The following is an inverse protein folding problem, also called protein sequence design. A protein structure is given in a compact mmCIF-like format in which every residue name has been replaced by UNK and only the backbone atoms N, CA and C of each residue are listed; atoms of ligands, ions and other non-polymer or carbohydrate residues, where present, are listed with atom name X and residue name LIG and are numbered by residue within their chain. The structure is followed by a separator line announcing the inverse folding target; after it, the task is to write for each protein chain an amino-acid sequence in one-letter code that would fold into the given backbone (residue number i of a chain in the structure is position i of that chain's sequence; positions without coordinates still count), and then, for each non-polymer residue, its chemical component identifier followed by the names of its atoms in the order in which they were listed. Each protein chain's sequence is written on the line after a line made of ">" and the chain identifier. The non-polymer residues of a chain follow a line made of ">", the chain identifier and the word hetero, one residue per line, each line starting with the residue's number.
data_IF_598168600406
#
_entry.id   IF_598168600406
#
_cell.length_a   1.000
_cell.length_b   1.000
_cell.length_c   1.000
_cell.angle_alpha   90.00
_cell.angle_beta   90.00
_cell.angle_gamma   90.00
#
_symmetry.space_group_name_H-M   'P 1'
#
loop_
_entity.id
_entity.type
_entity.pdbx_description
1 polymer ?
#
# COMPACT_ATOMS: atom_id res chain seq x y z
N UNK A 1 30.52 -11.07 -5.25
CA UNK A 1 29.36 -11.33 -6.12
C UNK A 1 28.34 -10.56 -4.93
N UNK A 2 27.59 -11.65 -4.68
CA UNK A 2 26.54 -10.84 -3.53
C UNK A 2 26.40 -9.56 -3.49
N UNK A 3 27.53 -8.81 -2.62
CA UNK A 3 27.07 -7.66 -2.02
C UNK A 3 27.06 -6.61 -3.08
N UNK A 4 27.41 -6.58 -4.31
CA UNK A 4 27.20 -5.84 -5.23
C UNK A 4 25.94 -6.34 -6.26
N UNK A 5 25.16 -7.31 -6.24
CA UNK A 5 24.07 -7.85 -6.76
C UNK A 5 23.15 -7.42 -5.80
N UNK A 6 22.83 -7.39 -4.17
CA UNK A 6 22.22 -7.09 -3.44
C UNK A 6 21.90 -5.20 -3.66
N UNK A 7 23.19 -4.78 -3.42
CA UNK A 7 23.03 -3.43 -3.81
C UNK A 7 22.25 -2.98 -5.33
N UNK A 8 22.32 -3.81 -6.41
CA UNK A 8 21.98 -3.32 -7.34
C UNK A 8 20.37 -3.34 -7.40
N UNK A 9 20.15 -4.38 -6.72
CA UNK A 9 18.55 -4.82 -6.68
C UNK A 9 17.89 -4.06 -5.50
N UNK A 10 18.32 -3.60 -4.52
CA UNK A 10 17.87 -2.35 -3.71
C UNK A 10 17.82 -1.30 -4.46
N UNK A 11 18.68 -0.53 -5.14
CA UNK A 11 18.70 0.80 -6.00
C UNK A 11 17.45 0.51 -6.70
N UNK A 12 17.51 -0.46 -7.63
CA UNK A 12 15.81 -0.71 -8.66
C UNK A 12 14.46 -0.85 -7.77
N UNK A 13 14.47 -1.11 -6.54
CA UNK A 13 13.24 -1.69 -5.35
C UNK A 13 13.29 0.01 -5.11
N UNK A 14 13.81 0.89 -4.74
CA UNK A 14 14.09 1.98 -4.69
C UNK A 14 13.52 2.72 -5.18
N UNK A 15 13.37 2.51 -6.62
CA UNK A 15 12.41 3.17 -7.86
C UNK A 15 11.08 2.77 -7.70
N UNK A 16 10.90 1.59 -7.00
CA UNK A 16 9.35 1.25 -7.31
C UNK A 16 8.36 1.55 -6.04
N UNK A 17 7.64 2.52 -6.34
CA UNK A 17 6.89 2.94 -4.86
C UNK A 17 6.13 1.56 -4.21
N UNK A 18 5.50 0.28 -5.33
CA UNK A 18 4.60 -0.36 -4.37
C UNK A 18 5.69 -1.20 -3.76
N UNK A 19 5.76 -1.30 -2.58
CA UNK A 19 6.16 -2.31 -1.00
C UNK A 19 5.63 -3.79 -1.08
N UNK A 20 4.43 -3.56 -2.24
CA UNK A 20 3.70 -5.15 -1.94
C UNK A 20 5.03 -6.15 -3.03
N UNK A 21 5.10 -5.47 -4.13
CA UNK A 21 5.67 -6.17 -5.00
C UNK A 21 7.33 -6.44 -5.01
N UNK A 22 8.15 -5.54 -3.91
CA UNK A 22 9.26 -5.58 -3.83
C UNK A 22 9.54 -6.88 -3.89
N UNK A 23 9.32 -7.74 -2.48
CA UNK A 23 9.74 -9.33 -2.43
C UNK A 23 9.98 -9.91 -3.63
N UNK A 24 8.45 -9.56 -4.66
CA UNK A 24 8.36 -10.46 -5.69
C UNK A 24 9.80 -9.94 -6.78
N UNK A 25 10.07 -8.80 -6.97
CA UNK A 25 10.70 -8.08 -7.40
C UNK A 25 12.64 -8.32 -7.62
N UNK A 26 12.70 -9.12 -6.17
CA UNK A 26 13.52 -9.04 -5.27
C UNK A 26 14.40 -10.31 -5.82
N UNK A 27 13.02 -11.36 -5.81
CA UNK A 27 13.19 -12.72 -6.09
C UNK A 27 13.58 -12.76 -7.17
N UNK A 28 12.90 -12.17 -8.65
CA UNK A 28 12.89 -12.52 -9.77
C UNK A 28 13.98 -11.71 -10.49
N UNK A 29 15.24 -10.81 -9.61
CA UNK A 29 16.18 -10.23 -10.07
C UNK A 29 17.04 -11.42 -9.52
N UNK A 30 16.85 -11.45 -8.83
CA UNK A 30 17.85 -12.53 -8.23
C UNK A 30 18.47 -13.74 -8.94
N UNK A 31 17.31 -14.34 -9.02
CA UNK A 31 16.57 -15.23 -10.17
C UNK A 31 17.61 -15.30 -11.51
N UNK A 32 17.12 -14.64 -12.13
CA UNK A 32 17.41 -14.00 -13.60
C UNK A 32 18.65 -13.58 -13.14
N UNK A 33 19.85 -12.67 -12.69
CA UNK A 33 21.03 -12.54 -13.11
C UNK A 33 22.05 -13.98 -12.65
N UNK A 34 21.23 -14.77 -11.64
CA UNK A 34 22.65 -15.79 -11.08
C UNK A 34 21.97 -16.54 -12.94
N UNK A 35 20.61 -17.10 -13.31
CA UNK A 35 20.54 -17.88 -14.19
C UNK A 35 21.28 -17.02 -15.77
N UNK A 36 21.64 -15.69 -15.47
CA UNK A 36 22.93 -15.25 -16.78
C UNK A 36 24.18 -15.62 -16.14
N UNK A 37 24.49 -15.04 -15.20
CA UNK A 37 25.70 -15.89 -14.62
C UNK A 37 26.09 -17.30 -15.08
N UNK A 38 25.20 -18.34 -15.00
CA UNK A 38 25.38 -19.62 -14.88
C UNK A 38 25.07 -19.94 -16.67
N UNK A 39 24.69 -19.16 -17.04
CA UNK A 39 24.79 -19.11 -18.70
C UNK A 39 26.35 -18.86 -19.76
N UNK A 40 26.62 -17.43 -18.56
CA UNK A 40 28.15 -17.17 -18.96
C UNK A 40 29.17 -17.80 -18.58
N UNK A 41 29.10 -18.20 -17.92
CA UNK A 41 29.49 -19.41 -16.92
C UNK A 41 30.12 -20.48 -17.63
N UNK A 42 28.71 -20.99 -18.43
CA UNK A 42 29.10 -22.60 -19.50
C UNK A 42 29.41 -21.92 -20.85
N UNK A 43 29.56 -20.75 -21.46
CA UNK A 43 30.06 -19.95 -22.43
C UNK A 43 31.94 -19.81 -22.24
N UNK A 44 32.10 -20.60 -21.49
CA UNK A 44 33.57 -20.47 -21.00
C UNK A 44 34.23 -19.24 -20.58
N UNK A 45 32.94 -18.16 -19.84
CA UNK A 45 33.57 -17.26 -19.29
C UNK A 45 34.24 -17.43 -17.78
N UNK A 46 35.15 -16.59 -17.13
CA UNK A 46 35.77 -16.52 -15.41
C UNK A 46 34.30 -16.33 -14.71
N UNK A 47 33.95 -16.52 -13.43
CA UNK A 47 33.17 -15.66 -12.61
C UNK A 47 32.84 -14.51 -12.56
N UNK A 48 33.78 -13.77 -12.12
CA UNK A 48 33.72 -12.85 -12.42
C UNK A 48 33.71 -11.70 -13.54
N UNK A 49 33.99 -12.13 -14.72
CA UNK A 49 33.41 -11.76 -16.04
C UNK A 49 31.95 -11.91 -16.11
N UNK A 50 31.12 -13.37 -16.53
CA UNK A 50 30.00 -13.73 -16.06
C UNK A 50 29.36 -13.04 -15.24
N UNK A 51 29.55 -12.42 -13.95
CA UNK A 51 28.81 -11.31 -13.19
C UNK A 51 28.81 -10.45 -13.96
N UNK A 52 30.08 -9.32 -14.23
CA UNK A 52 29.79 -8.29 -14.77
C UNK A 52 29.12 -7.85 -16.19
N UNK A 53 29.07 -9.34 -17.04
CA UNK A 53 28.08 -9.28 -18.42
C UNK A 53 27.09 -9.07 -17.94
N UNK A 54 26.40 -10.40 -16.57
CA UNK A 54 25.17 -10.38 -16.58
C UNK A 54 24.34 -8.98 -16.03
N UNK A 55 25.12 -8.39 -15.02
CA UNK A 55 24.96 -7.02 -14.06
C UNK A 55 24.77 -6.08 -15.75
N UNK A 56 25.78 -6.15 -16.95
CA UNK A 56 25.23 -5.08 -18.13
C UNK A 56 24.15 -5.57 -18.52
N UNK A 57 23.98 -6.47 -18.74
CA UNK A 57 22.54 -7.48 -19.39
C UNK A 57 21.09 -6.59 -19.13
N UNK A 58 21.58 -6.78 -17.84
CA UNK A 58 20.48 -6.07 -16.90
C UNK A 58 19.90 -4.42 -17.17
N UNK A 59 21.23 -3.64 -17.21
CA UNK A 59 21.34 -2.35 -17.74
C UNK A 59 21.42 -1.22 -16.37
N UNK A 60 21.05 -0.19 -16.81
CA UNK A 60 21.10 0.87 -15.76
C UNK A 60 19.59 0.04 -14.36
N UNK A 61 20.36 0.43 -13.26
CA UNK A 61 19.40 0.37 -12.51
C UNK A 61 17.66 1.24 -11.88
N UNK A 62 18.21 1.99 -12.40
CA UNK A 62 17.21 3.59 -12.23
C UNK A 62 16.31 3.38 -13.23
N UNK A 63 17.04 2.90 -14.69
CA UNK A 63 16.10 2.70 -15.65
C UNK A 63 15.14 1.64 -15.40
N UNK A 64 15.29 1.06 -14.86
CA UNK A 64 14.73 -1.04 -15.07
C UNK A 64 13.73 -0.55 -13.88
N UNK A 65 14.84 -0.02 -12.65
CA UNK A 65 13.63 0.74 -11.47
C UNK A 65 12.06 1.35 -11.87
N UNK A 66 12.49 2.20 -13.01
CA UNK A 66 11.69 3.53 -13.34
C UNK A 66 10.53 1.96 -14.19
N UNK A 67 10.86 1.44 -14.93
CA UNK A 67 10.00 0.66 -15.92
C UNK A 67 9.38 -0.29 -14.70
N UNK A 68 9.97 -0.56 -13.83
CA UNK A 68 9.28 -1.95 -12.97
C UNK A 68 8.23 -0.94 -12.21
N UNK A 69 8.27 0.37 -12.04
CA UNK A 69 7.61 1.07 -11.30
C UNK A 69 6.36 1.35 -11.83
N UNK A 70 6.42 1.84 -13.44
CA UNK A 70 4.93 1.96 -14.14
C UNK A 70 4.27 0.90 -14.47
N UNK A 71 4.92 -0.50 -14.29
CA UNK A 71 4.28 -1.77 -14.59
C UNK A 71 3.34 -2.12 -12.96
N UNK A 72 4.28 -2.08 -12.10
CA UNK A 72 3.83 -2.09 -11.10
C UNK A 72 3.50 -1.47 -9.66
N UNK A 73 2.77 -0.23 -10.72
CA UNK A 73 2.59 0.86 -9.95
C UNK A 73 1.06 0.95 -9.27
N UNK A 74 1.12 0.94 -8.20
CA UNK A 74 0.07 1.20 -6.93
C UNK A 74 -1.26 2.13 -7.43
N UNK A 75 -2.35 0.87 -7.42
CA UNK A 75 -3.84 1.47 -8.21
C UNK A 75 -4.18 2.01 -7.29
N UNK A 76 -4.44 3.77 -6.98
CA UNK A 76 -5.83 4.17 -6.40
C UNK A 76 -7.06 4.17 -7.29
N UNK A 77 -7.80 3.19 -6.31
CA UNK A 77 -9.66 3.15 -7.31
C UNK A 77 -10.25 4.24 -6.89
N UNK A 78 -10.39 5.08 -7.69
CA UNK A 78 -10.55 6.46 -8.20
C UNK A 78 -12.08 6.33 -8.36
N UNK A 79 -12.87 5.25 -8.35
CA UNK A 79 -14.43 4.73 -8.33
C UNK A 79 -14.78 5.16 -7.31
N UNK A 80 -14.22 4.10 -6.79
CA UNK A 80 -14.35 4.10 -4.72
C UNK A 80 -14.13 5.74 -3.97
N UNK A 81 -12.49 6.39 -4.19
CA UNK A 81 -12.80 7.43 -4.03
C UNK A 81 -14.26 8.13 -4.50
N UNK A 82 -14.30 8.52 -5.65
CA UNK A 82 -15.74 9.26 -6.02
C UNK A 82 -16.88 8.45 -5.30
N UNK A 83 -17.21 7.42 -5.31
CA UNK A 83 -18.81 7.05 -4.16
C UNK A 83 -18.56 7.55 -3.12
N UNK A 84 -17.28 7.43 -2.28
CA UNK A 84 -17.52 8.07 -1.07
C UNK A 84 -17.54 9.79 -0.97
N UNK A 85 -16.87 9.88 -1.65
CA UNK A 85 -17.30 11.50 -1.70
C UNK A 85 -18.30 11.84 -2.31
N UNK A 86 -19.43 11.47 -3.02
CA UNK A 86 -21.10 11.63 -3.55
C UNK A 86 -21.42 10.83 -1.89
N UNK A 87 -21.12 10.64 -1.30
CA UNK A 87 -22.16 10.01 0.05
C UNK A 87 -22.04 10.36 1.01
N UNK A 88 -20.43 11.57 1.20
CA UNK A 88 -19.99 12.71 1.90
C UNK A 88 -21.03 13.78 1.77
N UNK A 89 -21.12 14.02 0.04
CA UNK A 89 -22.08 14.99 -0.86
C UNK A 89 -23.07 15.39 -0.24
N UNK A 90 -23.78 13.98 -0.39
CA UNK A 90 -25.64 13.79 0.34
C UNK A 90 -25.52 13.82 1.84
N UNK A 91 -24.89 13.23 2.09
CA UNK A 91 -24.68 13.27 3.94
C UNK A 91 -25.03 15.08 4.37
N UNK A 92 -23.92 16.08 3.69
CA UNK A 92 -23.73 17.31 3.85
C UNK A 92 -25.04 17.66 3.15
N UNK A 93 -25.45 17.60 2.05
CA UNK A 93 -26.78 18.16 1.67
C UNK A 93 -28.25 18.10 2.77
N UNK A 94 -28.23 16.45 3.32
CA UNK A 94 -29.08 16.33 4.31
C UNK A 94 -29.27 17.07 5.15
N UNK A 95 -27.77 17.57 5.94
CA UNK A 95 -27.10 18.17 6.96
C UNK A 95 -28.04 19.82 6.95
N UNK A 96 -27.53 19.83 5.77
CA UNK A 96 -27.73 21.55 5.66
C UNK A 96 -29.75 21.46 5.58
N UNK A 97 -30.36 20.91 4.59
CA UNK A 97 -31.59 20.89 4.72
C UNK A 97 -32.29 20.83 5.34
N UNK A 98 -31.50 20.05 7.12
CA UNK A 98 -32.08 19.64 8.26
C UNK A 98 -32.52 20.39 9.14
N UNK A 99 -30.57 21.74 9.48
CA UNK A 99 -30.55 22.56 9.68
C UNK A 99 -31.44 24.28 9.38
N UNK A 100 -31.65 23.88 8.19
CA UNK A 100 -33.04 25.11 7.59
C UNK A 100 -34.10 24.92 8.01
N UNK A 101 -34.42 23.76 8.17
CA UNK A 101 -35.87 22.73 8.75
C UNK A 101 -35.83 23.58 10.08
N UNK A 102 -35.14 23.95 10.99
CA UNK A 102 -34.43 23.92 12.47
C UNK A 102 -34.84 23.32 13.11
N UNK A 103 -34.81 21.59 12.23
CA UNK A 103 -34.97 19.92 13.13
C UNK A 103 -33.42 19.96 13.67
N UNK A 104 -32.50 20.77 13.72
CA UNK A 104 -31.17 20.59 14.00
C UNK A 104 -30.18 21.75 14.46
N UNK A 105 -30.32 21.81 16.16
CA UNK A 105 -29.31 22.94 16.38
C UNK A 105 -28.05 22.81 15.97
N UNK A 106 -27.49 24.34 15.61
CA UNK A 106 -26.01 24.77 15.14
C UNK A 106 -24.97 23.75 15.55
N UNK A 107 -24.94 23.65 16.92
CA UNK A 107 -23.84 22.62 17.73
C UNK A 107 -23.78 21.43 16.98
N UNK A 108 -25.19 20.66 17.16
CA UNK A 108 -25.22 19.50 16.09
C UNK A 108 -24.78 19.41 14.94
N UNK A 109 -24.67 20.40 13.73
CA UNK A 109 -24.49 20.41 12.66
C UNK A 109 -22.93 20.82 12.93
N UNK A 110 -22.19 21.74 13.69
CA UNK A 110 -20.92 21.87 13.79
C UNK A 110 -20.06 20.43 14.66
N UNK A 111 -20.75 19.99 15.69
CA UNK A 111 -20.01 18.32 15.64
C UNK A 111 -20.38 17.12 14.65
N UNK A 112 -21.29 17.14 13.71
CA UNK A 112 -20.76 16.56 12.85
C UNK A 112 -19.92 17.09 11.32
N UNK A 113 -20.02 18.13 11.52
CA UNK A 113 -18.79 18.64 10.34
C UNK A 113 -17.24 18.46 11.07
N UNK A 114 -17.20 18.04 12.42
CA UNK A 114 -15.85 17.52 13.35
C UNK A 114 -16.10 16.61 12.82
N UNK A 115 -16.78 15.76 13.33
CA UNK A 115 -17.02 14.19 12.91
C UNK A 115 -16.90 13.45 11.56
N UNK A 116 -17.06 14.12 10.25
CA UNK A 116 -16.21 14.36 8.94
C UNK A 116 -15.27 14.00 8.57
N UNK A 117 -14.84 15.48 9.35
CA UNK A 117 -13.03 16.17 9.36
C UNK A 117 -12.78 15.07 9.75
N UNK A 118 -12.57 14.46 10.51
CA UNK A 118 -11.73 13.80 11.51
C UNK A 118 -11.76 12.15 11.30
N UNK A 119 -12.97 11.92 10.15
CA UNK A 119 -12.99 10.55 9.83
C UNK A 119 -12.14 11.05 8.36
N UNK A 120 -11.87 11.92 7.28
CA UNK A 120 -11.33 12.18 6.38
C UNK A 120 -9.59 12.00 6.83
N UNK A 121 -9.21 12.85 7.71
CA UNK A 121 -8.52 12.29 8.57
C UNK A 121 -7.70 10.83 8.53
N UNK A 122 -8.47 10.17 9.30
CA UNK A 122 -8.43 8.97 9.96
C UNK A 122 -8.24 7.95 8.51
N UNK A 123 -9.14 8.36 7.33
CA UNK A 123 -9.00 7.35 6.16
C UNK A 123 -7.39 7.91 5.37
N UNK A 124 -7.37 9.11 5.31
CA UNK A 124 -6.08 9.26 4.88
C UNK A 124 -4.72 8.60 5.39
N UNK A 125 -5.11 8.78 6.65
CA UNK A 125 -3.42 8.30 7.67
C UNK A 125 -3.85 6.83 7.30
N UNK A 126 -4.95 6.01 7.01
CA UNK A 126 -4.43 4.70 6.30
C UNK A 126 -4.31 4.32 5.04
N UNK A 127 -4.67 5.33 4.45
CA UNK A 127 -4.04 5.14 3.28
C UNK A 127 -2.65 4.80 3.29
N UNK A 128 -1.59 5.27 3.83
CA UNK A 128 -0.24 5.76 4.19
C UNK A 128 -0.11 4.06 4.87
N UNK A 129 -1.09 3.77 5.80
CA UNK A 129 -0.60 2.58 6.77
C UNK A 129 -0.62 1.52 5.60
N UNK A 130 0.28 0.48 6.10
CA UNK A 130 0.62 -0.70 5.82
C UNK A 130 -0.14 -2.20 6.56
N UNK A 131 -1.64 -2.54 5.73
CA UNK A 131 -2.34 -3.14 6.42
C UNK A 131 -2.01 -4.25 6.63
N UNK A 132 -1.20 -4.83 6.30
CA UNK A 132 -0.19 -6.08 6.39
C UNK A 132 0.18 -6.06 7.83
N UNK A 133 0.54 -5.11 8.28
CA UNK A 133 0.25 -5.12 9.77
C UNK A 133 -0.15 -5.48 10.55
N UNK A 134 -1.29 -5.36 10.49
CA UNK A 134 -2.74 -5.31 11.36
C UNK A 134 -3.15 -6.86 10.58
N UNK A 135 -3.07 -7.54 9.37
CA UNK A 135 -3.46 -8.64 9.57
C UNK A 135 -2.74 -9.84 10.73
N UNK A 136 -1.79 -9.38 10.66
CA UNK A 136 -1.22 -10.24 12.20
C UNK A 136 -1.91 -10.28 13.34
N UNK A 137 -2.72 -9.36 13.68
CA UNK A 137 -3.58 -9.30 14.75
C UNK A 137 -5.22 -9.66 14.39
N UNK A 138 -5.15 -10.02 13.29
CA UNK A 138 -6.70 -10.22 12.46
C UNK A 138 -7.33 -10.85 13.79
N UNK A 139 -7.05 -12.43 14.58
CA UNK A 139 -7.62 -12.87 15.22
C UNK A 139 -8.05 -12.52 16.99
N UNK A 140 -7.14 -11.55 17.35
CA UNK A 140 -7.18 -10.69 18.08
C UNK A 140 -8.41 -9.25 17.93
N UNK A 141 -8.13 -8.86 17.11
CA UNK A 141 -9.16 -8.17 16.81
C UNK A 141 -10.66 -8.56 17.03
N UNK A 142 -10.90 -9.82 16.14
CA UNK A 142 -12.33 -10.49 15.85
C UNK A 142 -12.84 -10.44 16.87
N UNK A 143 -11.85 -11.42 18.00
CA UNK A 143 -12.21 -11.44 19.92
C UNK A 143 -12.27 -10.45 20.38
N UNK A 144 -11.70 -9.24 19.99
CA UNK A 144 -11.59 -8.03 20.96
C UNK A 144 -13.10 -7.79 20.33
N UNK A 145 -13.21 -7.46 19.91
CA UNK A 145 -14.58 -6.85 18.64
C UNK A 145 -16.18 -7.96 19.48
N UNK A 146 -16.07 -8.89 18.95
CA UNK A 146 -17.05 -10.02 20.15
C UNK A 146 -17.03 -9.91 21.27
N UNK A 147 -15.99 -9.77 22.06
CA UNK A 147 -15.96 -9.27 23.70
C UNK A 147 -16.68 -8.32 23.91
N UNK A 148 -16.32 -7.12 23.57
CA UNK A 148 -17.34 -5.86 23.11
C UNK A 148 -18.75 -6.01 22.99
N UNK A 149 -18.94 -6.50 21.92
CA UNK A 149 -20.33 -6.71 21.53
C UNK A 149 -20.82 -7.62 23.04
N UNK A 150 -20.78 -8.58 23.16
CA UNK A 150 -21.32 -9.42 24.69
C UNK A 150 -21.21 -8.56 25.45
N UNK A 151 -19.74 -7.64 25.84
CA UNK A 151 -19.78 -6.84 27.24
C UNK A 151 -21.87 -5.84 27.10
N UNK A 152 -21.90 -4.93 25.82
CA UNK A 152 -22.80 -4.46 25.40
C UNK A 152 -24.28 -5.08 25.55
N UNK A 153 -24.53 -6.37 25.19
CA UNK A 153 -25.55 -7.08 25.42
C UNK A 153 -25.99 -7.46 26.87
N UNK A 154 -24.85 -7.96 27.77
CA UNK A 154 -25.07 -7.97 28.94
C UNK A 154 -25.04 -6.82 29.87
N UNK A 155 -24.67 -5.73 29.17
CA UNK A 155 -25.51 -4.28 29.96
C UNK A 155 -27.07 -3.77 29.94
N UNK A 156 -27.43 -4.13 28.82
CA UNK A 156 -28.28 -4.08 28.24
C UNK A 156 -29.76 -5.04 28.78
N UNK A 157 -29.28 -6.27 29.00
CA UNK A 157 -29.82 -7.29 29.67
C UNK A 157 -29.91 -7.25 30.91
#
# INVERSE_FOLDING_TARGET
>A
MNLKMQSYIETVCSFVKSQEVHCDIQSELENHIIESVDEYKASGFSEDEAFKKALALMGDPNILGKQLNQVHKPRIDWKTISLVTTLIGIGLANLYSMQRSLLLSEDAVFRQLLSVGLGIIVMISFMFFDYRKIMKYSMGLLLGTLGMMMLVFFREA
#
